data_IF_589081313747
#
_entry.id   IF_589081313747
#
_cell.length_a   1.000
_cell.length_b   1.000
_cell.length_c   1.000
_cell.angle_alpha   90.00
_cell.angle_beta   90.00
_cell.angle_gamma   90.00
#
_symmetry.space_group_name_H-M   'P 1'
#
loop_
_entity.id
_entity.type
_entity.pdbx_description
1 polymer ?
#
# COMPACT_ATOMS: atom_id res chain seq x y z
N UNK A 1 -2.02 29.38 -14.24
CA UNK A 1 -1.57 28.24 -13.70
C UNK A 1 -1.91 27.05 -14.60
N UNK A 2 -1.55 25.78 -13.90
CA UNK A 2 -1.63 25.08 -14.75
C UNK A 2 -1.30 24.78 -16.44
N UNK A 3 -0.48 26.02 -16.83
CA UNK A 3 0.17 25.94 -18.21
C UNK A 3 1.74 26.07 -18.05
N UNK A 4 2.61 25.25 -19.32
CA UNK A 4 3.57 25.00 -19.67
C UNK A 4 4.63 26.55 -19.98
N UNK A 5 5.23 26.85 -19.63
CA UNK A 5 6.08 28.06 -20.13
C UNK A 5 7.67 27.06 -21.06
N UNK A 6 7.57 27.18 -22.36
CA UNK A 6 9.43 26.77 -22.77
C UNK A 6 9.79 28.24 -23.74
N UNK A 7 10.67 28.28 -23.32
CA UNK A 7 11.58 29.16 -24.48
C UNK A 7 12.67 28.33 -24.82
N UNK A 8 12.54 27.83 -26.66
CA UNK A 8 13.75 27.38 -27.26
C UNK A 8 14.66 28.43 -27.88
N UNK A 9 15.43 28.58 -27.26
CA UNK A 9 16.68 29.18 -27.67
C UNK A 9 17.75 28.75 -28.67
N UNK A 10 17.23 27.39 -29.50
CA UNK A 10 17.65 27.18 -31.07
C UNK A 10 16.45 27.78 -31.68
N UNK A 11 15.26 27.48 -31.58
CA UNK A 11 14.67 28.25 -32.45
C UNK A 11 14.03 29.54 -32.46
N UNK A 12 14.72 30.04 -31.25
CA UNK A 12 14.65 31.51 -30.84
C UNK A 12 12.84 32.02 -30.75
N UNK A 13 12.45 31.40 -30.20
CA UNK A 13 10.57 31.51 -29.97
C UNK A 13 10.52 30.84 -28.93
N UNK A 14 9.55 31.41 -27.92
CA UNK A 14 8.07 30.83 -26.73
C UNK A 14 7.38 29.74 -27.73
N UNK A 15 7.44 28.41 -27.04
CA UNK A 15 6.41 27.40 -27.91
C UNK A 15 5.18 27.51 -26.80
N UNK A 16 4.47 27.41 -27.82
CA UNK A 16 2.83 27.70 -26.67
C UNK A 16 2.46 26.33 -25.92
N UNK A 17 1.82 26.39 -24.98
CA UNK A 17 1.30 25.57 -24.02
C UNK A 17 0.71 24.29 -24.62
N UNK A 18 -0.27 24.36 -25.37
CA UNK A 18 -0.65 23.34 -26.33
C UNK A 18 0.00 22.86 -27.27
N UNK A 19 0.85 23.72 -27.46
CA UNK A 19 1.60 23.18 -29.11
C UNK A 19 2.91 21.95 -28.16
N UNK A 20 3.28 22.10 -27.04
CA UNK A 20 4.15 21.46 -26.02
C UNK A 20 3.51 19.92 -25.88
N UNK A 21 2.38 20.33 -25.47
CA UNK A 21 1.23 19.24 -24.67
C UNK A 21 1.03 18.15 -25.88
N UNK A 22 0.57 18.88 -27.15
CA UNK A 22 0.36 18.09 -28.23
C UNK A 22 1.50 17.62 -29.18
N UNK A 23 2.98 17.88 -29.30
CA UNK A 23 4.06 16.95 -29.10
C UNK A 23 4.75 15.89 -28.15
N UNK A 24 4.73 16.48 -26.68
CA UNK A 24 4.79 15.32 -26.45
C UNK A 24 3.33 14.11 -26.04
N UNK A 25 2.02 14.40 -26.33
CA UNK A 25 1.01 13.30 -26.56
C UNK A 25 1.02 12.49 -27.52
N UNK A 26 2.25 13.19 -28.76
CA UNK A 26 2.18 12.10 -29.97
C UNK A 26 2.87 11.13 -30.04
N UNK A 27 4.45 11.60 -28.87
CA UNK A 27 6.01 11.01 -28.90
C UNK A 27 5.27 9.32 -29.31
N UNK A 28 4.74 8.99 -28.42
CA UNK A 28 4.73 7.22 -28.41
C UNK A 28 2.91 7.08 -28.65
N UNK A 29 3.04 5.82 -28.97
CA UNK A 29 1.32 5.46 -29.18
C UNK A 29 0.70 4.75 -28.03
N UNK A 30 0.60 5.76 -26.31
CA UNK A 30 0.95 5.67 -25.44
C UNK A 30 -0.34 4.92 -25.39
N UNK A 31 -2.03 5.58 -26.09
CA UNK A 31 -3.41 4.80 -25.83
C UNK A 31 -3.23 3.42 -26.61
N UNK A 32 -2.54 3.06 -27.43
CA UNK A 32 -2.47 1.57 -27.85
C UNK A 32 -1.77 0.67 -26.70
N UNK A 33 -0.33 1.08 -26.51
CA UNK A 33 0.08 0.86 -25.19
C UNK A 33 -0.77 0.32 -24.07
N UNK A 34 -1.27 1.45 -23.60
CA UNK A 34 -1.96 0.71 -22.54
C UNK A 34 -3.34 -0.12 -22.75
N UNK A 35 -4.20 -0.02 -23.84
CA UNK A 35 -4.93 -0.64 -24.47
C UNK A 35 -4.53 -2.06 -24.45
N UNK A 36 -3.42 -2.60 -24.70
CA UNK A 36 -2.84 -4.10 -24.96
C UNK A 36 -2.35 -4.38 -23.93
N UNK A 37 -1.58 -3.61 -22.98
CA UNK A 37 -0.58 -4.12 -21.97
C UNK A 37 -1.26 -3.88 -20.53
N UNK A 38 -2.36 -2.61 -20.42
CA UNK A 38 -2.91 -2.80 -18.89
C UNK A 38 -3.73 -3.56 -18.46
N UNK A 39 -3.55 -4.22 -17.28
CA UNK A 39 -4.60 -5.33 -16.98
C UNK A 39 -5.37 -4.34 -15.83
N UNK A 40 -6.60 -4.98 -15.62
CA UNK A 40 -7.52 -4.25 -14.29
C UNK A 40 -7.81 -5.41 -13.34
N UNK A 41 -7.87 -4.90 -11.84
CA UNK A 41 -7.85 -6.07 -11.01
C UNK A 41 -9.31 -6.44 -11.20
N UNK A 42 -10.21 -5.99 -11.59
CA UNK A 42 -11.79 -5.90 -11.73
C UNK A 42 -11.93 -7.03 -13.15
N UNK A 43 -11.44 -7.48 -13.87
CA UNK A 43 -11.18 -8.35 -15.09
C UNK A 43 -10.53 -9.40 -14.35
N UNK A 44 -9.81 -9.61 -13.42
CA UNK A 44 -9.43 -11.02 -12.71
C UNK A 44 -10.49 -11.86 -12.34
N UNK A 45 -9.98 -13.30 -12.62
CA UNK A 45 -11.56 -14.03 -12.50
C UNK A 45 -11.13 -14.70 -10.74
N UNK A 46 -12.52 -14.51 -9.66
CA UNK A 46 -12.06 -15.01 -8.47
C UNK A 46 -11.66 -16.57 -8.29
N UNK A 47 -10.90 -16.57 -7.53
CA UNK A 47 -10.62 -18.23 -7.17
C UNK A 47 -11.63 -18.75 -6.74
N UNK A 48 -12.11 -20.44 -7.08
CA UNK A 48 -12.49 -21.19 -6.10
C UNK A 48 -11.66 -21.51 -4.82
N UNK A 49 -11.84 -20.62 -4.05
CA UNK A 49 -10.58 -20.72 -2.91
C UNK A 49 -11.45 -19.84 -1.95
N UNK A 50 -11.55 -20.61 -0.33
CA UNK A 50 -11.90 -19.61 0.75
C UNK A 50 -11.46 -18.60 0.90
N UNK A 51 -12.13 -17.39 1.55
CA UNK A 51 -11.19 -16.65 2.37
C UNK A 51 -11.35 -17.28 4.01
N UNK A 52 -10.46 -17.25 4.20
CA UNK A 52 -10.00 -17.34 5.56
C UNK A 52 -10.94 -16.66 6.89
N UNK A 53 -11.87 -17.33 7.42
CA UNK A 53 -12.76 -16.74 8.24
C UNK A 53 -12.15 -16.99 10.00
N UNK A 54 -12.51 -16.10 10.39
CA UNK A 54 -12.17 -15.89 11.96
C UNK A 54 -13.54 -16.00 12.75
N UNK A 55 -13.59 -17.05 14.18
CA UNK A 55 -14.69 -16.92 14.81
C UNK A 55 -14.03 -15.82 15.85
N UNK A 56 -15.49 -15.44 16.45
CA UNK A 56 -15.30 -13.87 17.41
C UNK A 56 -14.24 -13.63 18.27
N UNK A 57 -13.91 -14.96 18.95
CA UNK A 57 -12.67 -15.60 19.72
C UNK A 57 -11.50 -15.13 19.34
N UNK A 58 -11.59 -15.95 18.12
CA UNK A 58 -9.91 -15.58 17.30
C UNK A 58 -9.77 -14.21 16.94
N UNK A 59 -10.69 -13.52 16.28
CA UNK A 59 -10.43 -12.36 16.00
C UNK A 59 -10.45 -11.19 17.30
N UNK A 60 -10.76 -11.63 18.36
CA UNK A 60 -10.88 -11.06 19.91
C UNK A 60 -9.25 -10.93 20.16
N UNK A 61 -8.80 -12.48 19.90
CA UNK A 61 -7.22 -12.82 20.59
C UNK A 61 -6.57 -11.75 19.49
N UNK A 62 -6.61 -11.94 18.10
CA UNK A 62 -5.59 -11.13 17.05
C UNK A 62 -5.56 -9.83 17.31
N UNK A 63 -7.27 -8.92 17.68
CA UNK A 63 -7.04 -7.85 18.12
C UNK A 63 -6.23 -7.36 19.31
N UNK A 64 -6.09 -8.22 20.27
CA UNK A 64 -5.22 -8.11 21.53
C UNK A 64 -3.78 -7.95 20.99
N UNK A 65 -3.43 -9.14 19.82
CA UNK A 65 -1.96 -9.32 19.40
C UNK A 65 -1.63 -8.23 18.28
N UNK A 66 -2.62 -7.12 17.81
CA UNK A 66 -1.78 -6.25 17.20
C UNK A 66 -2.57 -5.04 17.72
N UNK A 67 -2.98 -5.40 19.18
CA UNK A 67 -3.09 -3.96 19.80
C UNK A 67 -3.92 -3.08 19.61
N UNK A 68 -5.07 -3.34 19.05
CA UNK A 68 -6.48 -2.89 19.16
C UNK A 68 -6.85 -2.60 20.49
N UNK A 69 -7.23 -1.26 20.96
CA UNK A 69 -7.67 -1.07 22.42
C UNK A 69 -9.41 -1.06 22.05
N UNK A 70 -10.12 -1.16 22.97
CA UNK A 70 -11.66 -1.15 23.61
C UNK A 70 -12.07 0.17 22.59
N UNK A 71 -11.25 1.35 23.08
CA UNK A 71 -11.73 2.55 22.25
C UNK A 71 -11.57 2.60 21.09
N UNK A 72 -10.73 2.12 20.61
CA UNK A 72 -10.57 2.02 18.86
C UNK A 72 -11.82 1.09 18.01
N UNK A 73 -11.99 0.01 18.58
CA UNK A 73 -12.92 -0.85 18.07
C UNK A 73 -14.07 0.05 18.51
N UNK A 74 -14.63 0.69 19.55
CA UNK A 74 -15.76 1.43 19.69
C UNK A 74 -16.09 2.42 18.92
N UNK A 75 -14.84 3.24 18.93
CA UNK A 75 -14.82 4.98 18.26
C UNK A 75 -14.74 4.64 17.05
N UNK A 76 -13.31 4.29 16.51
CA UNK A 76 -13.10 4.21 15.14
C UNK A 76 -13.58 3.15 13.97
N UNK A 77 -13.50 1.87 14.29
CA UNK A 77 -13.86 1.18 13.64
C UNK A 77 -15.51 0.68 13.63
N UNK A 78 -16.36 0.86 15.53
CA UNK A 78 -17.43 0.67 14.85
C UNK A 78 -18.61 1.97 13.94
N UNK A 79 -17.79 3.30 14.05
CA UNK A 79 -18.22 3.76 13.19
C UNK A 79 -18.31 3.69 11.93
N UNK A 80 -17.22 2.74 11.14
CA UNK A 80 -16.75 2.38 9.64
C UNK A 80 -17.63 1.55 9.73
N UNK A 81 -18.14 0.81 10.73
CA UNK A 81 -19.42 -0.13 10.64
C UNK A 81 -20.20 0.09 10.30
N UNK A 82 -21.02 1.30 10.92
CA UNK A 82 -21.71 1.81 10.61
C UNK A 82 -22.34 3.01 9.62
N UNK A 83 -21.15 3.75 9.61
CA UNK A 83 -21.42 4.98 8.26
C UNK A 83 -20.77 4.36 7.08
N UNK A 84 -19.89 3.90 7.35
CA UNK A 84 -19.13 3.57 6.10
C UNK A 84 -17.44 4.44 6.10
N UNK A 85 -17.95 5.39 7.55
CA UNK A 85 -16.71 6.52 7.34
C UNK A 85 -15.90 6.46 8.25
N UNK A 86 -14.96 6.85 8.26
CA UNK A 86 -14.02 7.39 9.61
C UNK A 86 -14.85 8.20 10.15
N UNK A 87 -14.78 8.57 11.89
CA UNK A 87 -15.52 9.23 12.59
C UNK A 87 -14.50 10.18 12.64
N UNK A 88 -15.39 11.66 12.88
CA UNK A 88 -14.50 12.80 13.16
C UNK A 88 -13.75 12.91 14.00
N UNK A 89 -12.64 13.64 13.71
CA UNK A 89 -11.59 13.76 15.04
C UNK A 89 -10.60 14.75 14.91
N UNK A 90 -9.79 15.53 15.34
CA UNK A 90 -8.71 16.57 15.50
C UNK A 90 -7.56 15.66 14.73
N UNK A 91 -6.87 16.43 13.59
CA UNK A 91 -6.16 15.69 12.59
C UNK A 91 -4.67 16.14 13.60
N UNK A 92 -4.18 16.76 14.40
CA UNK A 92 -2.99 16.72 15.18
C UNK A 92 -3.28 16.28 16.50
N UNK A 93 -1.90 15.42 17.15
CA UNK A 93 -1.87 15.24 18.72
C UNK A 93 -0.89 16.16 19.03
N UNK A 94 -0.92 17.00 19.90
CA UNK A 94 0.03 17.79 20.83
C UNK A 94 0.81 17.16 21.84
N UNK A 95 -0.41 16.14 22.41
CA UNK A 95 0.33 15.24 23.67
C UNK A 95 1.79 14.14 23.14
N UNK A 96 2.69 14.89 24.03
CA UNK A 96 3.71 13.95 23.73
C UNK A 96 3.56 12.30 23.43
N UNK A 97 4.31 11.78 23.15
CA UNK A 97 4.21 10.32 23.07
C UNK A 97 4.87 9.28 24.47
N UNK A 98 4.01 8.39 24.79
CA UNK A 98 4.48 8.08 26.02
C UNK A 98 5.79 7.07 25.71
N UNK A 99 6.87 7.69 25.28
CA UNK A 99 8.45 6.95 25.49
C UNK A 99 9.24 6.13 26.74
N UNK A 100 8.63 6.74 27.74
CA UNK A 100 8.60 5.73 29.30
C UNK A 100 7.46 4.43 28.90
N UNK A 101 6.47 4.36 28.47
CA UNK A 101 5.51 3.65 28.68
C UNK A 101 6.01 1.93 28.46
N UNK A 102 5.47 1.40 29.43
CA UNK A 102 5.99 -0.03 29.19
C UNK A 102 5.25 -0.46 28.14
N UNK A 103 3.93 0.03 28.24
CA UNK A 103 2.95 -0.44 27.16
C UNK A 103 2.97 -0.16 25.62
N UNK A 104 3.00 -1.40 25.09
CA UNK A 104 2.83 -1.64 23.71
C UNK A 104 2.65 0.09 23.19
N UNK A 105 3.27 0.55 22.25
CA UNK A 105 3.18 1.85 21.19
C UNK A 105 2.70 1.43 19.52
N UNK A 106 1.75 1.71 18.87
CA UNK A 106 2.11 1.51 17.78
C UNK A 106 2.98 2.81 16.75
N UNK A 107 3.76 2.33 15.96
CA UNK A 107 5.01 2.77 15.36
C UNK A 107 4.24 4.20 14.34
N UNK A 108 2.88 3.39 13.87
CA UNK A 108 2.06 5.18 13.76
C UNK A 108 1.39 6.08 14.17
N UNK A 109 1.72 6.19 15.42
CA UNK A 109 1.65 7.33 16.32
C UNK A 109 2.80 8.82 16.44
N UNK A 110 4.07 7.76 15.99
CA UNK A 110 5.05 8.41 15.92
C UNK A 110 5.24 9.59 14.33
N UNK A 111 4.05 9.32 13.55
CA UNK A 111 4.10 10.21 12.17
C UNK A 111 2.95 10.48 12.46
N UNK A 112 1.87 10.79 13.62
CA UNK A 112 0.68 11.72 13.45
C UNK A 112 1.40 13.27 13.68
N UNK A 113 1.01 14.42 13.04
CA UNK A 113 1.06 15.80 13.22
C UNK A 113 0.91 16.33 14.32
N UNK A 114 2.16 17.21 15.01
CA UNK A 114 1.93 17.89 16.19
C UNK A 114 0.92 19.02 16.21
N UNK A 115 0.35 19.84 15.36
CA UNK A 115 -0.85 20.64 14.89
C UNK A 115 -1.64 20.56 13.63
N UNK A 116 -2.83 21.18 13.64
CA UNK A 116 -4.12 21.15 13.07
C UNK A 116 -3.11 21.81 11.86
N UNK A 117 -3.42 21.22 10.46
CA UNK A 117 -3.02 21.98 9.19
C UNK A 117 -4.28 22.17 8.38
N UNK A 118 -4.14 22.13 7.11
CA UNK A 118 -5.42 22.48 6.40
C UNK A 118 -5.62 21.58 5.88
N UNK A 119 -6.73 21.21 6.03
CA UNK A 119 -7.16 20.21 5.58
C UNK A 119 -7.79 20.07 3.67
N UNK A 120 -8.41 21.59 3.05
CA UNK A 120 -8.66 21.51 1.83
C UNK A 120 -7.08 22.24 0.94
N UNK A 121 -5.78 21.91 0.91
CA UNK A 121 -4.44 22.72 0.26
C UNK A 121 -4.91 23.40 -1.31
N UNK A 122 -4.67 24.29 -1.43
CA UNK A 122 -5.64 24.97 -2.58
C UNK A 122 -4.92 24.22 -4.02
N UNK A 123 -5.53 22.88 -4.42
CA UNK A 123 -4.77 22.31 -5.81
C UNK A 123 -6.34 23.10 -6.85
N UNK A 124 -5.32 23.22 -8.03
CA UNK A 124 -6.37 23.79 -9.33
C UNK A 124 -7.20 22.51 -9.83
N UNK A 125 -8.68 22.76 -10.00
CA UNK A 125 -9.38 21.97 -10.35
C UNK A 125 -8.88 21.19 -11.79
N UNK A 126 -7.77 21.20 -12.58
CA UNK A 126 -7.39 20.34 -13.75
C UNK A 126 -6.49 19.43 -13.02
N UNK A 127 -5.65 19.83 -12.12
CA UNK A 127 -4.94 19.05 -11.06
C UNK A 127 -5.67 17.71 -10.32
N UNK A 128 -6.38 18.03 -9.88
CA UNK A 128 -7.19 17.33 -8.83
C UNK A 128 -7.76 15.95 -9.29
N UNK A 129 -7.90 15.62 -10.07
CA UNK A 129 -7.95 13.91 -10.22
C UNK A 129 -6.79 13.46 -10.51
N UNK A 130 -5.65 14.07 -10.45
CA UNK A 130 -4.41 13.13 -10.52
C UNK A 130 -4.15 13.52 -8.81
N UNK A 131 -3.79 14.46 -8.14
CA UNK A 131 -3.75 14.57 -6.99
C UNK A 131 -4.60 13.85 -5.83
N UNK A 132 -5.91 13.91 -6.22
CA UNK A 132 -6.87 12.81 -5.22
C UNK A 132 -6.70 11.38 -5.28
N UNK A 133 -5.98 10.90 -6.95
CA UNK A 133 -6.26 9.80 -7.19
C UNK A 133 -5.76 8.67 -6.35
N UNK A 134 -7.06 7.47 -5.94
CA UNK A 134 -6.27 6.61 -5.45
C UNK A 134 -6.00 5.46 -6.01
N UNK A 135 -5.94 5.31 -7.33
CA UNK A 135 -5.55 4.49 -8.38
C UNK A 135 -3.65 4.20 -8.46
N UNK A 136 -3.77 2.86 -8.08
CA UNK A 136 -2.27 2.32 -8.15
C UNK A 136 -2.24 1.14 -8.90
N UNK A 137 -0.86 1.09 -9.47
CA UNK A 137 -0.19 0.21 -10.33
C UNK A 137 0.86 -0.32 -10.34
N UNK A 138 0.51 -2.05 -9.93
CA UNK A 138 1.23 -3.23 -9.34
C UNK A 138 1.97 -3.92 -10.00
N UNK A 139 3.00 -4.11 -10.07
CA UNK A 139 3.76 -5.11 -11.58
C UNK A 139 5.53 -4.59 -10.89
N UNK A 140 5.82 -4.75 -11.73
CA UNK A 140 7.59 -4.39 -12.18
C UNK A 140 6.96 -2.61 -13.07
N UNK A 141 7.81 -1.94 -12.44
CA UNK A 141 7.78 -0.44 -12.98
C UNK A 141 8.88 -0.34 -14.57
N UNK A 142 9.99 -0.76 -14.32
CA UNK A 142 11.11 -0.68 -15.83
C UNK A 142 11.89 0.41 -15.22
N UNK A 143 12.52 1.00 -16.58
CA UNK A 143 12.94 2.27 -16.18
C UNK A 143 12.38 3.43 -16.61
N UNK A 144 11.72 3.86 -15.79
CA UNK A 144 10.65 5.42 -15.83
C UNK A 144 11.19 6.55 -16.75
N UNK A 145 12.98 6.47 -17.17
CA UNK A 145 12.95 7.24 -18.41
C UNK A 145 13.31 6.86 -19.71
N UNK A 146 13.20 5.84 -19.39
CA UNK A 146 12.94 4.86 -21.57
C UNK A 146 11.36 4.94 -21.21
N UNK A 147 10.41 5.09 -22.42
CA UNK A 147 9.70 5.18 -22.40
C UNK A 147 9.44 3.85 -23.51
N UNK A 148 8.49 2.65 -23.09
CA UNK A 148 8.36 1.71 -22.95
C UNK A 148 6.92 1.01 -23.64
N UNK A 149 6.17 0.45 -24.21
CA UNK A 149 5.40 -0.32 -24.06
C UNK A 149 5.29 -1.47 -22.89
N UNK A 150 6.44 -2.25 -22.70
CA UNK A 150 6.50 -3.06 -21.53
C UNK A 150 6.39 -2.20 -20.00
N UNK A 151 6.66 -0.85 -20.12
CA UNK A 151 6.30 -0.23 -18.85
C UNK A 151 5.07 -0.39 -18.64
N UNK A 152 3.58 -0.35 -19.33
CA UNK A 152 2.46 -0.21 -19.34
C UNK A 152 1.98 -1.50 -18.77
N UNK A 153 2.74 -2.49 -18.88
CA UNK A 153 2.24 -4.23 -18.50
C UNK A 153 2.26 -4.23 -16.63
N UNK A 154 1.30 -3.23 -16.25
CA UNK A 154 1.00 -3.50 -14.67
C UNK A 154 -0.51 -3.74 -14.65
N UNK A 155 -0.82 -3.86 -13.56
CA UNK A 155 -2.30 -4.33 -12.90
C UNK A 155 -2.60 -3.03 -12.27
N UNK A 156 -3.53 -2.09 -12.60
CA UNK A 156 -4.39 -1.59 -12.39
C UNK A 156 -5.48 -1.89 -11.53
N UNK A 157 -5.18 -1.00 -9.93
CA UNK A 157 -5.82 -1.46 -8.86
C UNK A 157 -7.11 0.31 -8.70
N UNK A 158 -8.10 0.34 -8.70
CA UNK A 158 -8.77 1.59 -8.33
C UNK A 158 -8.60 2.21 -7.03
N UNK A 159 -8.50 1.57 -6.00
CA UNK A 159 -8.42 1.50 -4.77
C UNK A 159 -7.46 0.58 -3.42
N UNK A 160 -6.14 1.29 -2.94
CA UNK A 160 -5.29 0.84 -3.11
C UNK A 160 -5.40 -0.34 -1.45
N UNK A 161 -6.84 -0.30 -0.67
CA UNK A 161 -7.56 -0.88 0.51
C UNK A 161 -8.10 -2.05 -0.58
N UNK A 162 -7.32 -3.60 -0.40
CA UNK A 162 -7.98 -4.53 -0.83
C UNK A 162 -8.65 -5.39 0.20
N UNK A 163 -10.11 -5.62 -0.39
CA UNK A 163 -10.52 -6.60 0.24
C UNK A 163 -9.76 -8.33 0.24
N UNK A 164 -10.14 -9.16 1.22
CA UNK A 164 -10.00 -10.41 0.87
C UNK A 164 -9.73 -10.99 -0.48
N UNK A 165 -11.20 -10.66 -1.10
CA UNK A 165 -11.05 -11.41 -2.24
C UNK A 165 -10.21 -10.56 -3.50
N UNK A 166 -9.77 -9.32 -3.59
CA UNK A 166 -8.96 -8.55 -4.47
C UNK A 166 -7.46 -9.34 -4.20
N UNK A 167 -7.19 -9.39 -3.11
CA UNK A 167 -6.27 -10.07 -2.94
C UNK A 167 -5.78 -11.55 -3.07
N UNK A 168 -7.11 -12.39 -2.95
CA UNK A 168 -7.33 -13.64 -3.86
C UNK A 168 -7.02 -14.11 -4.85
N UNK A 169 -7.53 -12.89 -5.51
CA UNK A 169 -7.12 -12.91 -7.31
C UNK A 169 -6.04 -12.44 -7.42
N UNK A 170 -5.04 -11.59 -6.90
CA UNK A 170 -4.16 -11.04 -6.70
C UNK A 170 -3.03 -12.42 -6.41
N UNK A 171 -3.31 -13.11 -5.47
CA UNK A 171 -2.35 -14.07 -4.98
C UNK A 171 -2.60 -15.63 -6.22
N UNK A 172 -3.62 -15.58 -7.04
CA UNK A 172 -3.70 -16.94 -7.69
C UNK A 172 -3.81 -16.22 -9.40
N UNK A 173 -3.54 -15.15 -9.94
CA UNK A 173 -3.33 -14.67 -10.80
C UNK A 173 -2.35 -15.35 -11.47
N UNK A 174 -3.21 -15.79 -13.09
CA UNK A 174 -2.31 -16.48 -13.76
C UNK A 174 -2.36 -15.69 -15.26
N UNK A 175 -2.03 -14.47 -15.59
CA UNK A 175 -1.63 -13.41 -16.37
C UNK A 175 -0.40 -13.81 -16.30
N UNK A 176 0.54 -13.85 -17.81
CA UNK A 176 1.67 -13.83 -18.05
C UNK A 176 2.24 -12.44 -17.92
N UNK A 177 3.09 -12.45 -17.37
CA UNK A 177 4.40 -11.27 -17.56
C UNK A 177 4.19 -11.14 -15.80
N UNK A 178 2.88 -11.64 -14.85
CA UNK A 178 3.15 -11.44 -13.35
C UNK A 178 3.41 -12.67 -12.74
N UNK A 179 4.20 -12.31 -11.77
CA UNK A 179 4.62 -13.55 -10.62
C UNK A 179 4.70 -13.15 -9.38
N UNK A 180 3.89 -13.63 -8.63
CA UNK A 180 3.55 -13.30 -6.67
C UNK A 180 3.81 -14.39 -6.11
N UNK A 181 4.94 -13.79 -5.60
CA UNK A 181 5.53 -14.14 -3.76
C UNK A 181 4.98 -13.69 -2.83
N UNK A 182 4.32 -15.02 -1.60
CA UNK A 182 4.08 -14.44 -0.65
C UNK A 182 5.14 -14.90 0.63
N UNK A 183 5.90 -13.69 1.23
CA UNK A 183 6.98 -13.61 2.13
C UNK A 183 6.00 -13.28 3.48
N UNK A 184 6.54 -14.63 4.47
CA UNK A 184 5.66 -14.04 5.85
C UNK A 184 6.48 -12.76 6.55
N UNK A 185 6.01 -12.44 7.20
CA UNK A 185 6.58 -10.88 8.68
C UNK A 185 6.41 -11.29 9.68
N UNK A 186 5.98 -12.97 10.04
CA UNK A 186 6.28 -13.41 11.29
C UNK A 186 7.37 -13.88 11.68
N UNK A 187 7.91 -14.17 13.19
CA UNK A 187 8.99 -14.75 13.17
C UNK A 187 8.78 -15.03 14.66
N UNK A 188 9.69 -16.46 15.09
CA UNK A 188 9.54 -16.80 16.28
C UNK A 188 9.82 -16.00 17.38
N UNK A 189 8.99 -16.13 18.44
CA UNK A 189 9.11 -14.98 19.94
C UNK A 189 10.21 -15.00 20.14
N UNK A 190 10.86 -16.07 20.73
CA UNK A 190 12.67 -15.72 21.33
C UNK A 190 13.64 -15.72 20.08
N UNK A 191 12.83 -15.24 18.88
CA UNK A 191 14.39 -14.69 18.26
C UNK A 191 14.26 -13.08 17.83
N UNK A 192 15.37 -12.28 17.90
CA UNK A 192 15.70 -11.15 17.38
C UNK A 192 15.02 -10.30 16.91
N UNK A 193 13.90 -9.35 16.72
CA UNK A 193 13.58 -8.62 15.61
C UNK A 193 14.79 -8.11 14.40
N UNK A 194 16.10 -8.31 14.81
CA UNK A 194 17.05 -7.73 13.45
C UNK A 194 17.41 -8.94 12.82
N UNK A 195 17.38 -10.23 13.10
CA UNK A 195 17.48 -11.69 13.01
C UNK A 195 16.06 -11.34 12.02
N UNK A 196 14.93 -11.36 12.45
CA UNK A 196 13.87 -11.43 11.46
C UNK A 196 13.47 -10.27 10.18
N UNK A 197 14.46 -9.44 10.42
CA UNK A 197 14.56 -8.04 9.31
C UNK A 197 15.50 -9.06 8.15
N UNK A 198 17.02 -9.31 9.02
CA UNK A 198 17.76 -10.05 7.88
C UNK A 198 16.95 -11.12 7.22
N UNK A 199 16.41 -11.64 7.78
CA UNK A 199 15.66 -13.50 7.05
C UNK A 199 14.80 -12.41 5.99
N UNK A 200 13.95 -11.78 6.64
CA UNK A 200 12.62 -11.36 5.13
C UNK A 200 13.62 -10.73 4.31
N UNK A 201 14.68 -9.73 4.22
CA UNK A 201 15.53 -9.34 3.09
C UNK A 201 15.89 -10.77 2.51
N UNK A 202 16.62 -11.74 2.56
CA UNK A 202 17.07 -12.82 2.45
C UNK A 202 15.68 -13.49 1.57
N UNK A 203 14.80 -13.22 1.95
CA UNK A 203 13.63 -14.16 1.22
C UNK A 203 12.96 -12.73 -0.36
N UNK A 204 12.81 -11.73 0.26
CA UNK A 204 12.67 -10.76 -0.38
C UNK A 204 13.89 -10.92 -1.88
N UNK A 205 15.05 -11.25 -1.48
CA UNK A 205 15.91 -11.24 -2.71
C UNK A 205 15.99 -12.41 -3.22
N UNK A 206 15.44 -13.61 -2.82
CA UNK A 206 15.34 -15.02 -3.43
C UNK A 206 13.86 -14.79 -4.23
N UNK A 207 13.28 -14.59 -3.67
CA UNK A 207 11.71 -14.35 -4.60
C UNK A 207 12.22 -13.35 -6.01
N UNK A 208 12.93 -12.53 -6.21
CA UNK A 208 13.16 -11.53 -6.98
C UNK A 208 13.89 -12.21 -8.19
N UNK A 209 15.27 -12.77 -7.59
CA UNK A 209 15.57 -13.67 -8.28
C UNK A 209 15.04 -14.86 -9.14
N UNK A 210 14.31 -15.56 -8.16
CA UNK A 210 13.27 -16.38 -9.05
C UNK A 210 12.02 -15.72 -10.07
N UNK A 211 12.41 -14.53 -10.44
CA UNK A 211 11.51 -13.38 -11.47
C UNK A 211 9.95 -13.20 -10.77
N UNK A 212 10.00 -13.12 -9.23
CA UNK A 212 8.74 -12.79 -8.86
C UNK A 212 8.73 -11.14 -8.96
N UNK A 213 7.88 -10.36 -9.30
CA UNK A 213 7.24 -9.08 -9.60
C UNK A 213 6.18 -8.68 -8.00
N UNK A 214 5.59 -9.45 -7.66
CA UNK A 214 4.89 -8.92 -6.75
C UNK A 214 5.29 -9.56 -5.56
N UNK A 215 5.39 -8.62 -4.15
CA UNK A 215 5.66 -9.45 -2.98
C UNK A 215 4.33 -8.88 -1.91
N UNK A 216 3.72 -10.01 -1.32
CA UNK A 216 2.89 -9.85 -0.15
C UNK A 216 3.31 -9.68 0.90
N UNK A 217 3.75 -9.25 1.47
CA UNK A 217 4.36 -9.40 2.97
C UNK A 217 2.49 -9.35 3.98
N UNK A 218 3.13 -11.05 4.59
CA UNK A 218 1.95 -11.42 5.28
C UNK A 218 1.91 -11.30 6.88
N UNK A 219 1.56 -11.10 7.44
CA UNK A 219 1.55 -11.63 9.17
C UNK A 219 0.58 -11.92 9.45
N UNK A 220 -0.10 -12.97 8.60
CA UNK A 220 -1.40 -13.84 8.81
C UNK A 220 -0.14 -15.19 9.48
N UNK A 221 -0.66 -15.70 10.91
CA UNK A 221 -0.11 -16.82 11.55
C UNK A 221 0.17 -16.70 12.51
N UNK A 222 0.07 -15.17 13.06
CA UNK A 222 0.56 -14.65 14.54
C UNK A 222 0.01 -15.55 15.30
N UNK A 223 0.07 -16.07 16.47
CA UNK A 223 0.26 -17.18 17.09
C UNK A 223 1.00 -16.96 18.75
N UNK A 224 1.00 -17.84 19.56
CA UNK A 224 1.68 -17.84 20.62
C UNK A 224 2.63 -17.75 20.37
N UNK A 225 3.54 -18.25 19.84
CA UNK A 225 5.05 -18.60 19.38
C UNK A 225 5.72 -17.58 18.11
N UNK A 226 4.81 -17.39 17.38
CA UNK A 226 4.97 -16.39 16.06
C UNK A 226 4.64 -15.30 16.19
N UNK A 227 5.33 -13.99 16.17
CA UNK A 227 4.94 -12.69 16.42
C UNK A 227 5.29 -11.67 14.90
N UNK A 228 4.27 -11.12 14.67
CA UNK A 228 4.71 -10.15 13.72
C UNK A 228 5.92 -8.86 13.91
N UNK A 229 6.80 -9.01 12.37
CA UNK A 229 7.18 -7.80 12.62
C UNK A 229 6.44 -6.53 12.05
N UNK A 230 6.11 -5.37 13.21
CA UNK A 230 5.48 -4.42 12.82
C UNK A 230 5.33 -3.88 11.35
N UNK A 231 4.28 -3.79 10.62
CA UNK A 231 3.88 -3.49 9.39
C UNK A 231 4.68 -2.38 8.86
N UNK A 232 4.93 -1.06 9.48
CA UNK A 232 4.98 -0.18 9.15
C UNK A 232 6.70 -0.09 8.91
N UNK A 233 7.27 -1.40 10.18
CA UNK A 233 8.83 -1.55 9.87
C UNK A 233 9.40 -2.66 9.16
N UNK A 234 8.38 -3.31 8.65
CA UNK A 234 8.60 -4.32 7.69
C UNK A 234 8.58 -3.83 6.37
N UNK A 235 7.84 -2.90 5.68
CA UNK A 235 7.37 -2.07 4.59
C UNK A 235 8.43 -1.48 4.51
N UNK A 236 8.75 -0.38 5.24
CA UNK A 236 9.73 0.67 5.61
C UNK A 236 11.57 -0.11 4.92
N UNK A 237 11.71 -1.07 5.39
CA UNK A 237 12.82 -1.72 5.92
C UNK A 237 13.50 -2.83 4.22
N UNK A 238 11.73 -3.12 3.75
CA UNK A 238 11.97 -3.86 2.73
C UNK A 238 12.40 -2.83 1.44
N UNK A 239 11.25 -1.92 1.48
CA UNK A 239 11.61 -0.49 0.87
C UNK A 239 12.46 -0.30 0.37
N UNK A 240 13.82 0.34 1.82
CA UNK A 240 15.12 1.14 1.59
C UNK A 240 15.65 -0.19 1.39
N UNK A 241 15.65 -1.40 1.71
CA UNK A 241 16.55 -2.45 1.32
C UNK A 241 16.58 -2.28 -0.09
N UNK A 242 15.47 -2.57 -0.86
CA UNK A 242 15.21 -2.63 -2.80
C UNK A 242 15.88 -1.23 -3.45
N UNK A 243 15.85 -0.03 -2.75
CA UNK A 243 16.35 1.08 -3.03
C UNK A 243 17.69 0.92 -2.83
N UNK A 244 18.66 0.40 -1.75
CA UNK A 244 19.71 0.44 -2.04
C UNK A 244 20.68 -0.99 -2.83
N UNK A 245 19.64 -1.88 -3.25
CA UNK A 245 20.21 -2.72 -4.13
C UNK A 245 19.71 -2.56 -5.12
N UNK A 246 19.19 -1.58 -5.68
CA UNK A 246 18.72 -0.68 -7.14
C UNK A 246 17.30 -1.80 -7.36
N UNK A 247 16.64 -2.31 -6.93
CA UNK A 247 15.79 -3.42 -6.96
C UNK A 247 14.21 -2.30 -7.09
N UNK A 248 13.87 -1.65 -6.27
CA UNK A 248 12.86 -1.19 -5.97
C UNK A 248 11.59 -1.01 -6.98
N UNK A 249 11.91 -0.86 -8.79
CA UNK A 249 11.39 -0.87 -9.38
C UNK A 249 11.07 -2.28 -10.14
N UNK A 250 12.20 -2.85 -9.90
CA UNK A 250 11.70 -4.75 -10.12
C UNK A 250 10.30 -5.04 -9.85
N UNK A 251 9.65 -5.01 -8.43
CA UNK A 251 8.77 -5.51 -7.44
C UNK A 251 7.73 -4.21 -7.11
N UNK A 252 6.47 -4.64 -7.04
CA UNK A 252 5.87 -4.24 -6.32
C UNK A 252 5.33 -4.64 -4.97
N UNK A 253 5.15 -4.00 -3.87
CA UNK A 253 4.53 -4.92 -2.79
C UNK A 253 3.50 -4.10 -1.99
N UNK A 254 2.62 -5.63 -1.85
CA UNK A 254 1.20 -5.65 -1.17
C UNK A 254 1.53 -6.08 0.13
N UNK A 255 0.88 -5.35 1.26
CA UNK A 255 0.71 -5.96 2.73
C UNK A 255 -0.65 -6.88 2.71
N UNK A 256 -0.42 -7.98 3.75
CA UNK A 256 -1.93 -8.34 4.38
C UNK A 256 -1.04 -8.52 5.80
N UNK A 257 -1.90 -7.41 6.12
CA UNK A 257 -1.89 -7.31 7.57
C UNK A 257 -3.07 -6.68 8.48
N UNK A 258 -2.78 -7.09 9.67
CA UNK A 258 -3.61 -7.11 11.15
C UNK A 258 -3.22 -5.94 11.61
N UNK A 259 -2.44 -5.23 11.34
CA UNK A 259 -2.14 -3.83 12.03
C UNK A 259 -2.90 -2.77 11.94
N UNK A 260 -3.19 -2.08 10.40
CA UNK A 260 -3.36 -0.85 10.22
C UNK A 260 -5.44 -1.09 10.53
N UNK A 261 -5.73 -0.10 11.11
CA UNK A 261 -7.62 0.04 11.23
C UNK A 261 -7.81 1.63 11.05
N UNK A 262 -7.16 2.71 10.46
CA UNK A 262 -7.35 3.69 10.60
C UNK A 262 -6.53 4.26 9.39
N UNK A 263 -7.41 5.65 8.82
CA UNK A 263 -6.73 6.34 7.60
C UNK A 263 -5.34 6.96 7.79
N UNK A 264 -5.22 7.03 8.46
CA UNK A 264 -3.82 7.80 8.97
C UNK A 264 -2.67 6.70 8.96
N UNK A 265 -3.32 5.30 9.54
CA UNK A 265 -2.32 3.98 9.19
C UNK A 265 -1.38 3.80 7.60
N UNK A 266 -3.02 3.89 6.74
CA UNK A 266 -2.81 3.45 5.59
C UNK A 266 -1.78 4.40 4.90
N UNK A 267 -2.50 5.95 5.04
CA UNK A 267 -1.57 6.85 4.32
C UNK A 267 0.25 6.52 4.65
N UNK A 268 0.54 6.31 6.12
CA UNK A 268 1.71 6.38 6.35
C UNK A 268 2.35 4.81 5.79
N UNK A 269 1.29 3.50 5.78
CA UNK A 269 1.78 2.59 4.92
C UNK A 269 2.44 3.13 3.36
N UNK A 270 1.32 3.27 2.73
CA UNK A 270 1.27 3.95 1.43
C UNK A 270 2.96 5.04 1.16
N UNK A 271 2.68 6.03 2.07
CA UNK A 271 4.11 6.48 2.03
C UNK A 271 5.38 5.92 2.52
N UNK A 272 5.50 4.97 2.76
CA UNK A 272 6.69 4.17 2.80
C UNK A 272 6.77 3.34 2.03
N UNK A 273 5.83 3.74 1.27
CA UNK A 273 6.68 1.92 0.05
C UNK A 273 5.36 0.99 -0.44
N UNK A 274 4.61 1.10 0.27
CA UNK A 274 3.13 -0.12 -0.14
C UNK A 274 2.61 0.08 -0.95
N UNK A 275 2.43 -0.73 -2.04
CA UNK A 275 1.96 -0.04 -2.91
C UNK A 275 0.22 -0.72 -2.60
N UNK A 276 0.32 -1.55 -2.12
CA UNK A 276 -2.03 -2.29 -1.96
C UNK A 276 -1.80 -1.97 -0.52
N UNK A 277 -2.83 -2.75 0.49
CA UNK A 277 -2.87 -3.05 1.49
C UNK A 277 -4.19 -3.70 1.34
N UNK A 278 -4.28 -5.27 2.45
CA UNK A 278 -4.97 -5.90 2.66
C UNK A 278 -4.90 -5.39 4.49
N UNK A 279 -5.98 -5.19 4.78
CA UNK A 279 -6.21 -4.89 6.33
C UNK A 279 -7.50 -5.89 6.90
N UNK A 280 -6.95 -7.19 6.57
CA UNK A 280 -7.82 -8.17 6.79
C UNK A 280 -8.50 -8.00 8.40
N UNK A 281 -7.82 -8.12 9.22
CA UNK A 281 -8.30 -7.46 10.98
C UNK A 281 -9.27 -6.79 10.83
N UNK A 282 -8.99 -5.50 10.75
CA UNK A 282 -9.86 -4.67 10.23
C UNK A 282 -11.22 -4.82 9.31
N UNK A 283 -11.17 -5.64 8.64
CA UNK A 283 -12.22 -5.71 7.91
C UNK A 283 -13.28 -6.95 8.52
N UNK A 284 -12.63 -7.66 9.27
CA UNK A 284 -12.88 -8.99 10.31
C UNK A 284 -13.76 -8.32 11.42
N UNK A 285 -13.11 -7.33 11.73
CA UNK A 285 -13.61 -6.68 12.94
C UNK A 285 -14.83 -5.91 12.63
N UNK A 286 -14.95 -5.51 11.06
CA UNK A 286 -16.37 -4.54 10.55
C UNK A 286 -16.97 -5.41 10.50
N UNK A 287 -16.78 -6.48 10.27
CA UNK A 287 -18.20 -7.38 9.38
C UNK A 287 -18.14 -8.07 11.00
N UNK A 288 -17.82 -8.42 12.27
CA UNK A 288 -18.52 -8.99 13.23
C UNK A 288 -19.13 -8.08 13.96
N UNK A 289 -19.18 -6.35 13.95
CA UNK A 289 -20.07 -5.39 14.43
C UNK A 289 -20.96 -5.23 13.40
N UNK A 290 -21.17 -5.68 12.55
CA UNK A 290 -22.53 -5.36 11.75
C UNK A 290 -23.06 -6.23 11.92
N UNK A 291 -22.48 -8.35 11.92
CA UNK A 291 -23.79 -9.23 12.37
C UNK A 291 -23.89 -9.30 13.73
#
# INVERSE_FOLDING_TARGET
>A
PGKMLLVDTVQGRVIDDQELKEEYAARQPYGEWLNSQLVNLSDLKIPNQKVPQYSREECQRLQKAFGYSYEEVKTSILNMAMNGSEGIGAMGIDAPLAVLSEQHQSLFGYFKQLFAQVTNPPIDAIREKIVTSTTVYVGEEGNLLEQKEENCHVLKINDPILTDTDLLKIRNMKVDGFRVAEISTTYYKNSSLEKAIDYLFIQVDRAIREGMNILILSDRGVDEYHIAIPSLLATSAVHQHLVRTKRRTEVAMILETGEPREVHHFATLLGYGASAINPYLAHESIKQLID
#
